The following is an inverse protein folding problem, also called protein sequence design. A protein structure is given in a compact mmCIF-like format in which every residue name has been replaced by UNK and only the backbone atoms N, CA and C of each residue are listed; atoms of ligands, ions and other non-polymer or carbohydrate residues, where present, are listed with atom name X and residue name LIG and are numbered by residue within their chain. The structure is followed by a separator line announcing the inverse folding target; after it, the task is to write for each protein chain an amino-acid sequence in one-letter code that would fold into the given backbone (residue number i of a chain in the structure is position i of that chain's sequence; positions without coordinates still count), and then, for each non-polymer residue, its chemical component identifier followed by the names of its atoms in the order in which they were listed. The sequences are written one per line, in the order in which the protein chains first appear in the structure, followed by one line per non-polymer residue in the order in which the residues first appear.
data_IF_554926636973
#
_entry.id   IF_554926636973
#
_cell.length_a   1.000
_cell.length_b   1.000
_cell.length_c   1.000
_cell.angle_alpha   90.00
_cell.angle_beta   90.00
_cell.angle_gamma   90.00
#
_symmetry.space_group_name_H-M   'P 1'
#
loop_
_entity.id
_entity.type
_entity.pdbx_description
1 polymer ?
#
# COMPACT_ATOMS: atom_id res chain seq x y z
N UNK A 1 -40.98 50.44 -37.13
CA UNK A 1 -39.63 49.92 -37.54
C UNK A 1 -39.35 49.28 -36.63
N UNK A 2 -39.18 47.81 -37.34
CA UNK A 2 -38.67 46.61 -36.11
C UNK A 2 -37.34 46.62 -36.09
N UNK A 3 -36.49 46.69 -35.42
CA UNK A 3 -35.42 46.53 -35.23
C UNK A 3 -35.02 45.01 -34.97
N UNK A 4 -34.31 44.23 -35.98
CA UNK A 4 -34.24 42.58 -35.75
C UNK A 4 -32.30 43.00 -34.89
N UNK A 5 -32.93 41.84 -33.64
CA UNK A 5 -31.60 41.56 -32.76
C UNK A 5 -31.16 40.42 -33.88
N UNK A 6 -29.71 40.86 -34.15
CA UNK A 6 -28.43 40.05 -34.95
C UNK A 6 -27.44 39.82 -34.15
N UNK A 7 -26.94 40.62 -32.96
CA UNK A 7 -25.80 40.65 -32.34
C UNK A 7 -25.71 38.91 -31.72
N UNK A 8 -26.59 38.74 -31.02
CA UNK A 8 -26.35 37.24 -30.07
C UNK A 8 -26.00 36.29 -30.60
N UNK A 9 -26.14 36.42 -32.07
CA UNK A 9 -25.69 35.05 -32.91
C UNK A 9 -24.19 35.10 -32.89
N UNK A 10 -23.35 36.11 -33.09
CA UNK A 10 -22.25 35.93 -34.01
C UNK A 10 -20.92 35.82 -32.36
N UNK A 11 -21.60 36.17 -31.34
CA UNK A 11 -20.98 35.46 -30.23
C UNK A 11 -21.23 34.49 -29.81
N UNK A 12 -22.04 33.69 -30.20
CA UNK A 12 -22.18 31.98 -29.68
C UNK A 12 -21.54 31.46 -30.68
N UNK A 13 -21.57 31.72 -31.75
CA UNK A 13 -20.98 31.01 -32.80
C UNK A 13 -19.10 30.68 -32.31
N UNK A 14 -18.77 31.78 -32.39
CA UNK A 14 -17.04 32.14 -31.58
C UNK A 14 -17.09 31.31 -29.95
N UNK A 15 -18.20 31.65 -29.06
CA UNK A 15 -17.87 30.83 -28.12
C UNK A 15 -18.02 29.62 -27.87
N UNK A 16 -18.95 29.29 -29.25
CA UNK A 16 -18.90 27.73 -29.39
C UNK A 16 -17.66 26.97 -29.70
N UNK A 17 -17.62 27.72 -30.65
CA UNK A 17 -16.06 27.46 -31.11
C UNK A 17 -14.84 26.94 -30.22
N UNK A 18 -14.61 28.05 -29.44
CA UNK A 18 -13.83 28.40 -28.12
C UNK A 18 -13.88 27.16 -27.00
N UNK A 19 -15.09 26.98 -27.15
CA UNK A 19 -15.12 25.64 -25.82
C UNK A 19 -14.93 24.47 -26.29
N UNK A 20 -15.54 24.36 -27.82
CA UNK A 20 -15.23 23.02 -28.66
C UNK A 20 -13.53 22.60 -28.49
N UNK A 21 -13.08 24.06 -29.14
CA UNK A 21 -11.56 23.46 -28.47
C UNK A 21 -10.72 23.39 -27.68
N UNK A 22 -11.12 24.34 -26.38
CA UNK A 22 -10.58 23.96 -25.43
C UNK A 22 -11.15 22.11 -24.75
N UNK A 23 -12.64 21.83 -24.84
CA UNK A 23 -12.71 20.36 -24.89
C UNK A 23 -12.19 19.56 -25.44
N UNK A 24 -11.82 20.18 -26.49
CA UNK A 24 -10.96 19.07 -27.59
C UNK A 24 -9.67 18.96 -26.98
N UNK A 25 -8.77 19.54 -26.63
CA UNK A 25 -7.59 20.15 -25.89
C UNK A 25 -7.57 19.00 -24.30
N UNK A 26 -8.71 19.51 -23.68
CA UNK A 26 -8.86 18.69 -22.51
C UNK A 26 -9.04 17.19 -22.53
N UNK A 27 -9.69 16.58 -23.81
CA UNK A 27 -10.10 15.43 -23.71
C UNK A 27 -8.71 14.48 -24.27
N UNK A 28 -7.92 15.30 -25.00
CA UNK A 28 -6.71 14.71 -25.68
C UNK A 28 -5.41 14.89 -24.36
N UNK A 29 -5.40 15.87 -23.90
CA UNK A 29 -4.74 15.87 -22.76
C UNK A 29 -4.68 14.66 -21.59
N UNK A 30 -6.34 14.16 -21.13
CA UNK A 30 -6.47 13.15 -20.59
C UNK A 30 -5.95 12.08 -21.29
N UNK A 31 -6.24 11.61 -22.55
CA UNK A 31 -5.71 10.49 -23.35
C UNK A 31 -4.46 10.09 -22.85
N UNK A 32 -3.57 11.45 -23.15
CA UNK A 32 -2.16 11.05 -22.85
C UNK A 32 -1.68 10.82 -21.55
N UNK A 33 -2.53 11.49 -20.34
CA UNK A 33 -2.23 11.06 -19.15
C UNK A 33 -2.69 10.18 -18.48
N UNK A 34 -3.79 9.64 -18.89
CA UNK A 34 -4.56 8.75 -18.20
C UNK A 34 -3.43 6.99 -18.19
N UNK A 35 -2.70 7.09 -19.09
CA UNK A 35 -1.90 5.97 -19.26
C UNK A 35 -0.65 6.28 -18.40
N UNK A 36 -0.19 7.34 -18.09
CA UNK A 36 0.66 7.83 -17.07
C UNK A 36 0.05 7.47 -15.44
N UNK A 37 -1.15 7.47 -15.20
CA UNK A 37 -1.52 7.86 -14.00
C UNK A 37 -1.85 6.21 -13.19
N UNK A 38 -1.43 5.55 -14.37
CA UNK A 38 -1.27 4.19 -13.85
C UNK A 38 0.23 3.34 -13.73
N UNK A 39 1.36 4.20 -13.87
CA UNK A 39 2.00 3.18 -14.00
C UNK A 39 3.62 3.74 -12.88
N UNK A 40 2.71 4.39 -11.65
CA UNK A 40 3.45 4.41 -10.75
C UNK A 40 3.49 3.28 -9.18
N UNK A 41 3.43 1.91 -9.86
CA UNK A 41 3.66 0.65 -8.74
C UNK A 41 4.95 -0.27 -9.57
N UNK A 42 5.41 -0.06 -10.59
CA UNK A 42 6.62 -0.83 -11.30
C UNK A 42 7.86 -0.21 -11.83
N UNK A 43 8.46 0.29 -11.10
CA UNK A 43 9.74 1.49 -11.35
C UNK A 43 10.03 1.92 -9.81
N UNK A 44 10.77 1.14 -9.18
CA UNK A 44 11.94 1.67 -8.42
C UNK A 44 12.54 0.46 -8.04
N UNK A 45 13.17 -0.45 -8.55
CA UNK A 45 13.99 -0.65 -8.76
C UNK A 45 15.46 0.02 -8.08
N UNK A 46 15.81 -0.19 -6.70
CA UNK A 46 17.90 0.21 -6.39
C UNK A 46 18.55 -0.71 -6.88
N UNK A 47 19.15 -0.46 -8.37
CA UNK A 47 20.10 -0.67 -8.78
C UNK A 47 21.14 -0.68 -7.69
N UNK A 48 21.44 -1.96 -6.97
CA UNK A 48 22.83 -2.16 -6.34
C UNK A 48 22.93 -3.65 -6.52
N UNK A 49 23.36 -4.32 -7.32
CA UNK A 49 23.64 -5.66 -7.39
C UNK A 49 24.69 -5.70 -5.99
N UNK A 50 24.08 -6.85 -5.13
CA UNK A 50 25.59 -7.05 -4.11
C UNK A 50 26.46 -7.57 -4.46
N UNK A 51 27.54 -7.08 -4.49
CA UNK A 51 29.31 -7.47 -4.55
C UNK A 51 29.05 -9.01 -4.31
N UNK A 52 29.01 -10.01 -5.45
CA UNK A 52 29.54 -11.34 -5.28
C UNK A 52 31.74 -11.17 -4.03
N UNK A 53 31.36 -12.30 -3.22
CA UNK A 53 32.49 -12.23 -1.64
C UNK A 53 33.55 -13.18 -3.31
N UNK A 54 34.86 -11.92 -3.47
CA UNK A 54 35.98 -12.39 -3.47
C UNK A 54 36.38 -13.22 -2.83
N UNK A 55 36.73 -14.65 -3.38
CA UNK A 55 37.17 -15.99 -2.65
C UNK A 55 39.05 -15.84 -3.20
N UNK A 56 39.55 -15.13 -1.89
CA UNK A 56 40.65 -14.65 -1.75
C UNK A 56 41.33 -16.28 -2.05
N UNK A 57 41.52 -17.18 -2.84
CA UNK A 57 42.57 -18.15 -2.80
C UNK A 57 44.06 -17.89 -2.23
N UNK A 58 44.28 -17.15 -0.87
CA UNK A 58 45.77 -17.64 -0.81
C UNK A 58 46.21 -18.41 0.02
N UNK A 59 46.14 -19.50 -0.46
CA UNK A 59 47.63 -20.26 0.04
C UNK A 59 48.14 -21.02 -0.97
N UNK A 60 49.54 -21.03 -0.96
CA UNK A 60 50.26 -21.56 -1.73
C UNK A 60 50.58 -23.05 -1.78
N UNK A 61 49.82 -23.57 -2.78
CA UNK A 61 50.15 -25.17 -2.63
C UNK A 61 51.47 -25.26 -2.88
N UNK A 62 52.46 -26.31 -2.43
CA UNK A 62 54.11 -26.48 -2.81
C UNK A 62 54.60 -27.03 -4.26
N UNK A 63 54.90 -26.63 -5.17
CA UNK A 63 54.64 -27.53 -6.37
C UNK A 63 55.20 -29.35 -6.13
N UNK A 64 54.55 -30.17 -6.62
CA UNK A 64 55.07 -31.25 -7.19
C UNK A 64 56.13 -31.45 -8.33
N UNK A 65 57.28 -31.83 -8.34
CA UNK A 65 57.75 -32.20 -9.30
C UNK A 65 57.22 -32.88 -10.54
N UNK A 66 57.51 -32.72 -11.71
CA UNK A 66 56.25 -33.13 -12.95
C UNK A 66 57.27 -34.68 -13.21
N UNK A 67 56.18 -35.45 -13.17
CA UNK A 67 56.59 -36.57 -13.76
C UNK A 67 56.09 -36.60 -15.50
N UNK A 68 56.53 -37.43 -16.12
CA UNK A 68 56.63 -37.99 -18.24
C UNK A 68 55.38 -38.02 -18.07
N UNK A 69 55.01 -37.92 -19.49
CA UNK A 69 53.44 -38.26 -20.09
C UNK A 69 52.87 -38.83 -19.79
N UNK A 70 51.71 -39.50 -18.92
CA UNK A 70 50.34 -40.77 -18.56
C UNK A 70 49.47 -40.29 -19.92
N UNK A 71 49.05 -41.16 -20.51
CA UNK A 71 48.02 -41.18 -21.34
C UNK A 71 46.67 -40.31 -20.62
N UNK A 72 46.44 -39.84 -21.75
CA UNK A 72 45.05 -38.38 -21.24
C UNK A 72 43.67 -39.74 -20.88
N UNK A 73 43.10 -39.63 -19.97
CA UNK A 73 41.81 -40.63 -19.54
C UNK A 73 40.90 -40.50 -20.58
N UNK A 74 40.07 -41.29 -20.44
CA UNK A 74 38.46 -41.01 -21.09
C UNK A 74 37.56 -39.35 -20.51
N UNK A 75 37.09 -39.05 -21.33
CA UNK A 75 36.63 -37.84 -21.08
C UNK A 75 35.65 -37.92 -20.28
N UNK A 76 35.20 -37.77 -18.75
CA UNK A 76 34.14 -38.16 -18.41
C UNK A 76 33.30 -36.71 -18.84
N UNK A 77 31.64 -37.45 -18.85
CA UNK A 77 30.95 -35.91 -19.23
C UNK A 77 30.55 -35.16 -17.66
N UNK A 78 30.74 -34.20 -18.15
CA UNK A 78 30.51 -33.30 -16.39
C UNK A 78 29.32 -33.06 -16.71
N UNK A 79 28.62 -33.44 -15.68
CA UNK A 79 26.92 -33.03 -14.65
C UNK A 79 26.22 -31.67 -15.32
N UNK A 80 25.81 -31.40 -16.87
CA UNK A 80 24.95 -30.14 -16.82
C UNK A 80 24.79 -29.59 -15.39
N UNK A 81 24.91 -28.24 -15.03
CA UNK A 81 24.54 -27.84 -14.03
C UNK A 81 22.56 -27.61 -14.11
N UNK A 82 22.00 -28.21 -13.66
CA UNK A 82 20.93 -27.81 -13.74
C UNK A 82 20.28 -26.47 -12.83
N UNK A 83 20.09 -25.93 -14.15
CA UNK A 83 19.29 -23.98 -13.46
C UNK A 83 17.85 -24.57 -12.94
N UNK A 84 17.89 -24.69 -11.46
CA UNK A 84 16.55 -24.64 -10.75
C UNK A 84 16.05 -23.23 -11.16
N UNK A 85 14.96 -23.67 -11.49
CA UNK A 85 14.08 -22.07 -11.55
C UNK A 85 13.77 -21.64 -10.59
N UNK A 86 14.26 -20.05 -10.86
CA UNK A 86 14.12 -19.08 -9.70
C UNK A 86 12.81 -19.37 -9.18
N UNK A 87 12.49 -19.63 -7.64
CA UNK A 87 10.84 -19.86 -7.51
C UNK A 87 10.50 -18.36 -7.39
N UNK A 88 9.50 -18.21 -8.71
CA UNK A 88 8.69 -17.40 -9.24
C UNK A 88 8.07 -16.95 -7.62
N UNK A 89 8.23 -15.88 -6.89
CA UNK A 89 7.53 -15.22 -5.70
C UNK A 89 6.52 -15.17 -6.21
N UNK A 90 5.56 -15.51 -5.94
CA UNK A 90 3.78 -15.24 -6.39
C UNK A 90 3.59 -14.07 -5.37
N UNK A 91 3.29 -13.09 -5.82
CA UNK A 91 2.90 -11.86 -4.96
C UNK A 91 1.91 -12.21 -4.30
N UNK A 92 1.84 -12.44 -2.50
CA UNK A 92 0.54 -12.47 -2.33
C UNK A 92 0.09 -11.27 -2.02
N UNK A 93 -1.49 -10.40 -2.71
CA UNK A 93 -1.75 -9.43 -2.36
C UNK A 93 -2.41 -9.48 -1.06
N UNK A 94 -1.60 -9.03 0.47
CA UNK A 94 -2.23 -9.08 1.95
C UNK A 94 -2.77 -7.70 2.26
N UNK A 95 -3.07 -7.34 1.33
CA UNK A 95 -3.21 -5.69 1.77
C UNK A 95 -4.61 -5.36 2.77
N UNK A 96 -4.43 -5.08 4.32
CA UNK A 96 -5.47 -4.68 4.76
C UNK A 96 -5.49 -3.29 4.93
N UNK A 97 -7.04 -2.65 4.98
CA UNK A 97 -7.37 -1.26 4.83
C UNK A 97 -8.42 -1.33 5.85
N UNK A 98 -8.31 -0.50 7.24
CA UNK A 98 -9.50 0.05 8.31
C UNK A 98 -9.65 1.00 7.52
N UNK A 99 -10.82 1.24 7.71
CA UNK A 99 -11.70 2.65 7.50
C UNK A 99 -12.64 2.91 9.04
N UNK A 100 -12.48 3.68 9.56
CA UNK A 100 -13.08 4.25 10.43
C UNK A 100 -14.38 5.34 10.52
N UNK A 101 -15.04 5.49 10.97
CA UNK A 101 -16.24 6.53 10.63
C UNK A 101 -17.34 6.85 11.41
N UNK A 102 -17.66 8.62 11.64
CA UNK A 102 -18.80 8.64 12.02
C UNK A 102 -19.48 10.17 11.17
N UNK A 103 -20.42 10.73 12.10
CA UNK A 103 -21.31 11.60 11.36
C UNK A 103 -21.90 12.56 12.44
N UNK A 104 -20.88 12.98 12.97
CA UNK A 104 -21.02 14.26 13.82
C UNK A 104 -19.66 14.88 14.14
N UNK A 105 -19.93 16.19 14.13
CA UNK A 105 -18.76 17.11 14.44
C UNK A 105 -17.74 16.94 16.08
N UNK A 106 -16.84 16.54 15.84
CA UNK A 106 -15.49 16.25 16.67
C UNK A 106 -14.53 15.41 16.33
N UNK A 107 -13.74 15.47 17.02
CA UNK A 107 -12.43 14.46 16.70
C UNK A 107 -12.22 13.03 17.33
N UNK A 108 -12.17 11.79 16.46
CA UNK A 108 -12.06 10.21 17.11
C UNK A 108 -10.45 10.13 16.29
N UNK A 109 -9.67 10.00 17.28
CA UNK A 109 -8.32 8.81 16.53
C UNK A 109 -8.47 7.86 16.55
N UNK A 110 -8.06 7.27 15.56
CA UNK A 110 -7.94 5.98 15.70
C UNK A 110 -6.59 5.19 15.77
N UNK A 111 -5.94 4.74 16.24
CA UNK A 111 -5.10 3.32 17.03
C UNK A 111 -5.01 2.16 16.49
N UNK A 112 -3.86 1.66 16.31
CA UNK A 112 -3.76 0.27 15.27
C UNK A 112 -2.34 -0.09 16.75
N UNK A 113 -2.50 -1.24 17.09
CA UNK A 113 -1.56 -2.06 17.93
C UNK A 113 -1.41 -2.89 17.15
N UNK A 114 -0.14 -3.17 16.01
CA UNK A 114 0.19 -4.16 15.74
C UNK A 114 1.72 -4.76 16.05
N UNK A 115 1.68 -6.20 16.19
CA UNK A 115 2.68 -7.23 15.83
C UNK A 115 4.30 -6.01 16.29
N UNK A 116 4.18 -5.04 14.99
CA UNK A 116 4.81 -4.01 14.84
C UNK A 116 5.43 -2.74 15.76
N UNK A 117 4.62 -2.22 16.24
CA UNK A 117 4.41 -1.43 17.19
C UNK A 117 3.08 -0.69 17.44
N UNK A 118 3.04 0.10 17.62
CA UNK A 118 1.56 1.25 17.65
C UNK A 118 1.36 2.48 16.67
N UNK A 119 0.65 2.67 15.97
CA UNK A 119 0.15 3.55 14.91
C UNK A 119 -1.11 4.43 15.52
N UNK A 120 -0.48 5.75 15.13
CA UNK A 120 -2.36 6.97 15.53
C UNK A 120 -1.36 8.26 14.41
N UNK A 121 -2.22 8.85 14.37
CA UNK A 121 -1.52 10.22 13.67
C UNK A 121 -0.34 10.91 14.43
N UNK A 122 0.04 10.93 15.62
CA UNK A 122 1.21 10.68 16.50
C UNK A 122 2.29 9.91 15.63
N UNK A 123 2.22 8.77 14.98
CA UNK A 123 2.81 8.18 14.83
C UNK A 123 2.56 7.20 13.45
N UNK A 124 2.45 8.15 12.85
CA UNK A 124 2.10 7.71 11.53
C UNK A 124 2.84 6.76 10.53
N UNK A 125 4.12 6.38 11.21
CA UNK A 125 4.47 5.19 10.14
C UNK A 125 5.65 5.10 11.36
N UNK A 126 5.71 3.35 11.68
CA UNK A 126 6.85 2.90 12.22
C UNK A 126 7.79 2.58 11.09
N UNK A 127 9.32 3.02 11.44
CA UNK A 127 10.44 1.60 10.45
C UNK A 127 10.66 0.67 10.15
N UNK A 128 10.81 0.12 9.16
CA UNK A 128 10.64 -0.91 8.93
C UNK A 128 9.17 -2.11 9.41
N UNK A 129 8.26 -0.94 9.59
CA UNK A 129 6.69 -1.79 9.73
C UNK A 129 5.75 -1.59 8.41
N UNK A 130 4.78 -2.87 7.65
CA UNK A 130 4.13 -2.66 6.80
C UNK A 130 2.83 -1.48 6.68
N UNK A 131 2.62 -1.01 7.64
CA UNK A 131 1.77 -0.57 8.28
C UNK A 131 1.62 1.38 8.15
N UNK A 132 0.68 2.08 7.62
CA UNK A 132 0.85 3.36 7.82
C UNK A 132 -0.89 3.94 7.88
N UNK A 133 -1.24 5.40 8.55
CA UNK A 133 -2.07 6.44 8.30
C UNK A 133 -1.82 6.83 7.80
N UNK A 134 -3.73 7.21 6.98
CA UNK A 134 -3.14 7.92 5.63
C UNK A 134 -4.13 8.88 5.71
N UNK A 135 -5.40 8.72 6.42
CA UNK A 135 -6.76 9.59 6.15
C UNK A 135 -6.83 10.38 8.08
N UNK A 136 -6.76 11.57 7.91
CA UNK A 136 -7.01 12.19 9.48
C UNK A 136 -8.51 13.53 9.33
N UNK A 137 -9.58 13.25 9.86
CA UNK A 137 -10.47 14.10 10.14
C UNK A 137 -10.21 14.37 11.67
N UNK A 138 -9.70 15.82 11.81
CA UNK A 138 -9.58 16.47 13.15
C UNK A 138 -11.12 16.69 13.81
N UNK A 139 -11.17 17.66 12.82
CA UNK A 139 -12.55 18.28 12.84
C UNK A 139 -13.74 17.73 11.95
N UNK A 140 -14.21 16.51 12.41
CA UNK A 140 -15.15 15.74 11.96
C UNK A 140 -16.31 16.35 11.92
N UNK A 141 -17.10 16.23 10.73
CA UNK A 141 -18.81 16.46 10.83
C UNK A 141 -19.38 15.24 9.96
N UNK A 142 -20.16 15.35 8.83
CA UNK A 142 -20.96 14.53 7.86
C UNK A 142 -19.34 13.82 7.27
N UNK A 143 -19.64 12.26 7.60
CA UNK A 143 -19.04 11.17 6.78
C UNK A 143 -17.68 11.42 6.98
N UNK A 144 -17.01 11.55 8.61
CA UNK A 144 -15.71 11.70 8.75
C UNK A 144 -15.38 9.88 8.26
N UNK A 145 -13.81 10.43 8.05
CA UNK A 145 -13.28 8.97 7.75
C UNK A 145 -11.81 8.87 8.75
N UNK A 146 -11.36 8.21 9.09
CA UNK A 146 -10.14 7.95 9.25
C UNK A 146 -9.49 6.50 8.66
N UNK A 147 -8.37 6.27 8.20
CA UNK A 147 -7.85 5.45 7.80
C UNK A 147 -6.54 4.48 7.99
N UNK A 148 -6.17 3.51 8.41
CA UNK A 148 -4.94 2.81 8.02
C UNK A 148 -4.87 2.15 7.64
N UNK A 149 -3.76 1.77 6.70
CA UNK A 149 -3.61 0.53 6.11
C UNK A 149 -2.33 -0.67 5.83
N UNK A 150 -2.13 -1.64 5.87
CA UNK A 150 -0.61 -2.46 5.77
C UNK A 150 -0.88 -3.17 4.58
N UNK A 151 0.21 -3.47 3.85
CA UNK A 151 1.11 -4.17 2.78
C UNK A 151 1.46 -5.15 3.42
N UNK A 152 1.08 -6.46 2.77
CA UNK A 152 1.73 -8.04 3.93
C UNK A 152 1.94 -7.76 5.28
N UNK A 153 1.07 -7.87 6.09
CA UNK A 153 0.67 -7.41 7.23
C UNK A 153 1.63 -8.21 8.59
N UNK A 154 2.14 -8.16 9.41
CA UNK A 154 3.12 -8.94 10.07
C UNK A 154 2.38 -9.68 10.66
N UNK A 155 2.25 -11.36 10.86
CA UNK A 155 1.69 -12.15 11.35
C UNK A 155 1.95 -11.76 12.95
N UNK A 156 0.60 -11.93 13.63
CA UNK A 156 0.53 -11.47 15.38
C UNK A 156 -0.95 -11.18 15.80
N UNK A 157 -0.66 -10.63 17.19
CA UNK A 157 -1.93 -10.37 17.54
C UNK A 157 -2.12 -8.76 17.06
N UNK A 158 -3.24 -8.28 16.87
CA UNK A 158 -3.90 -7.01 16.38
C UNK A 158 -4.86 -6.31 16.99
N UNK A 159 -5.08 -5.04 17.35
CA UNK A 159 -5.87 -4.52 18.21
C UNK A 159 -6.51 -2.85 17.61
N UNK A 160 -7.54 -3.19 17.26
CA UNK A 160 -7.91 -1.58 16.78
C UNK A 160 -8.93 -0.86 17.59
N UNK A 161 -8.66 0.57 18.26
CA UNK A 161 -8.66 1.46 19.47
C UNK A 161 -9.87 2.77 18.52
N UNK A 162 -10.65 3.28 19.48
CA UNK A 162 -10.96 4.06 18.89
C UNK A 162 -11.21 5.15 20.19
N UNK A 163 -10.41 6.54 20.13
CA UNK A 163 -9.93 7.44 21.43
C UNK A 163 -11.17 8.58 20.66
N UNK A 164 -11.58 9.37 21.78
CA UNK A 164 -12.68 10.23 21.47
C UNK A 164 -11.68 11.42 22.19
N UNK A 165 -12.04 12.08 21.88
CA UNK A 165 -10.87 13.49 21.71
C UNK A 165 -12.02 14.80 21.51
N UNK A 166 -13.28 14.91 21.58
CA UNK A 166 -14.06 15.64 21.51
C UNK A 166 -14.85 15.42 23.02
N UNK A 167 -16.02 16.81 23.23
CA UNK A 167 -16.67 16.95 24.40
C UNK A 167 -18.03 15.85 24.53
N UNK A 168 -18.39 15.53 23.50
CA UNK A 168 -20.06 14.83 23.27
C UNK A 168 -19.37 13.44 23.41
N UNK A 169 -20.33 12.16 23.15
CA UNK A 169 -20.01 11.14 22.73
C UNK A 169 -20.25 10.75 21.42
N UNK A 170 -19.90 10.38 20.50
CA UNK A 170 -19.56 10.15 19.43
C UNK A 170 -19.73 8.42 19.42
N UNK A 171 -20.97 7.95 17.87
CA UNK A 171 -20.87 6.65 17.99
C UNK A 171 -20.09 6.51 16.34
N UNK A 172 -19.15 5.47 16.58
CA UNK A 172 -17.76 5.20 15.79
C UNK A 172 -18.13 3.69 15.29
N UNK A 173 -18.27 3.84 13.78
CA UNK A 173 -18.35 2.15 12.86
C UNK A 173 -16.70 2.09 12.10
N UNK A 174 -16.83 0.76 11.69
CA UNK A 174 -15.70 0.83 10.86
C UNK A 174 -15.81 -0.52 10.03
N UNK A 175 -14.99 -0.23 9.02
CA UNK A 175 -14.77 -2.22 7.95
C UNK A 175 -13.50 -2.36 8.15
N UNK A 176 -12.63 -3.60 8.35
CA UNK A 176 -11.78 -4.09 7.42
C UNK A 176 -12.05 -4.57 6.25
N UNK A 177 -11.16 -4.51 5.17
CA UNK A 177 -11.14 -4.98 4.47
C UNK A 177 -9.84 -5.93 4.06
N UNK A 178 -10.23 -6.63 3.89
CA UNK A 178 -9.02 -7.90 3.80
C UNK A 178 -9.36 -9.08 2.75
N UNK A 179 -8.22 -9.70 2.42
CA UNK A 179 -8.15 -10.65 0.97
C UNK A 179 -9.45 -11.74 1.32
N UNK A 180 -9.54 -12.24 2.33
CA UNK A 180 -10.44 -13.33 2.44
C UNK A 180 -12.07 -12.32 2.63
N UNK A 181 -12.40 -11.16 2.64
CA UNK A 181 -13.53 -10.12 2.72
C UNK A 181 -13.84 -9.24 3.85
N UNK A 182 -14.32 -8.48 4.04
CA UNK A 182 -14.42 -7.44 5.21
C UNK A 182 -14.88 -7.75 6.31
N UNK A 183 -14.47 -7.11 7.77
CA UNK A 183 -15.14 -7.58 8.33
C UNK A 183 -15.50 -6.35 8.67
N UNK A 184 -16.70 -6.32 9.37
CA UNK A 184 -17.54 -5.29 9.95
C UNK A 184 -17.45 -4.66 11.58
N UNK A 185 -17.47 -3.46 12.03
CA UNK A 185 -17.31 -3.21 13.28
C UNK A 185 -18.38 -2.22 13.50
N UNK A 186 -19.08 -3.16 13.98
CA UNK A 186 -20.62 -2.80 14.92
C UNK A 186 -20.49 -1.14 15.21
N UNK A 187 -21.52 -0.42 14.54
CA UNK A 187 -21.48 0.98 15.50
C UNK A 187 -21.44 1.09 17.00
N UNK A 188 -20.70 2.02 17.49
CA UNK A 188 -20.59 1.62 19.02
C UNK A 188 -20.01 3.43 19.38
N UNK A 189 -20.91 3.67 21.29
CA UNK A 189 -20.27 5.28 21.32
C UNK A 189 -19.52 4.74 22.02
N UNK A 190 -18.26 6.17 22.18
CA UNK A 190 -17.40 6.52 22.86
C UNK A 190 -17.74 7.79 23.29
N UNK A 191 -17.15 7.59 24.54
CA UNK A 191 -17.58 8.36 25.61
C UNK A 191 -16.26 9.58 25.40
N UNK A 192 -16.57 11.08 25.52
CA UNK A 192 -15.33 11.72 25.74
C UNK A 192 -14.15 11.29 26.93
N UNK A 193 -12.98 10.98 25.81
CA UNK A 193 -11.66 10.57 26.71
C UNK A 193 -11.35 9.49 26.56
N UNK A 194 -12.63 8.69 26.59
CA UNK A 194 -12.58 7.34 26.59
C UNK A 194 -12.23 6.72 24.95
N UNK A 195 -11.17 5.51 25.38
CA UNK A 195 -11.14 4.78 24.33
C UNK A 195 -11.40 2.84 24.51
N UNK A 196 -11.81 2.94 22.84
CA UNK A 196 -12.72 1.89 23.01
C UNK A 196 -11.88 0.66 21.73
N UNK A 197 -11.69 -0.36 22.59
CA UNK A 197 -10.93 -0.88 21.69
C UNK A 197 -12.09 -1.76 20.93
N UNK A 198 -12.71 -1.47 19.11
CA UNK A 198 -13.67 -2.41 18.37
C UNK A 198 -13.41 -3.30 17.68
N UNK A 199 -12.47 -3.55 17.59
CA UNK A 199 -11.59 -5.23 17.01
C UNK A 199 -10.04 -5.51 17.55
N UNK A 200 -10.83 -6.95 18.12
CA UNK A 200 -9.25 -7.51 18.25
C UNK A 200 -9.15 -8.84 17.19
N UNK A 201 -7.87 -9.36 16.32
CA UNK A 201 -8.11 -10.22 15.55
C UNK A 201 -6.13 -10.43 15.59
N UNK A 202 -6.11 -12.08 15.20
CA UNK A 202 -4.62 -12.34 15.07
C UNK A 202 -4.88 -13.30 13.05
N UNK A 203 -3.18 -12.70 12.90
CA UNK A 203 -3.03 -13.58 11.25
C UNK A 203 -1.99 -14.11 11.53
N UNK A 204 -2.42 -15.40 11.15
CA UNK A 204 -1.06 -16.38 11.49
C UNK A 204 0.06 -16.29 10.64
N UNK A 205 1.04 -17.40 10.39
CA UNK A 205 1.87 -17.22 9.43
C UNK A 205 1.75 -17.65 7.39
N UNK A 206 0.27 -17.75 7.79
CA UNK A 206 -0.06 -18.63 6.12
C UNK A 206 -0.82 -17.26 6.23
N UNK A 207 -1.17 -15.76 6.83
CA UNK A 207 -2.34 -15.12 6.56
C UNK A 207 -3.82 -15.70 7.10
N UNK A 208 -4.02 -16.46 7.66
CA UNK A 208 -5.27 -16.68 8.34
C UNK A 208 -5.56 -15.67 9.28
N UNK A 209 -6.77 -15.12 9.05
CA UNK A 209 -7.57 -14.30 9.80
C UNK A 209 -8.53 -15.25 11.26
N UNK A 210 -7.95 -15.09 12.34
CA UNK A 210 -8.96 -15.08 13.29
C UNK A 210 -9.31 -14.09 14.26
N UNK A 211 -10.72 -13.74 14.04
CA UNK A 211 -10.79 -12.73 15.38
C UNK A 211 -11.20 -13.21 16.54
N UNK A 212 -10.59 -12.15 17.64
CA UNK A 212 -10.42 -12.43 18.81
C UNK A 212 -11.61 -11.68 19.29
N UNK A 213 -12.28 -12.44 20.91
CA UNK A 213 -12.92 -11.71 21.41
C UNK A 213 -12.08 -11.00 22.43
#
# INVERSE_FOLDING_TARGET
MRRKSGELNIFSMSALDLFASALGAFILITLILMPYYKKEVLSETPTTCPVCPTFTCGEMCPMPTIPEPTVCPEVVPIPTPVCEPTPTTELVDNLMVYNMRWNVSGDIDLHVYTPDGHFSYENPTLPGAPGEMTLDNIDGGDNSLEIWMSYSPTPGDYKICHKNLASNTITVAGVLNKPSGPVAVAPQPVRPDAMVCALRFRIDSDYTFTQLN
#
